data_IF_859152500947
#
_entry.id   IF_859152500947
#
_cell.length_a   1.000
_cell.length_b   1.000
_cell.length_c   1.000
_cell.angle_alpha   90.00
_cell.angle_beta   90.00
_cell.angle_gamma   90.00
#
_symmetry.space_group_name_H-M   'P 1'
#
loop_
_entity.id
_entity.type
_entity.pdbx_description
1 polymer ?
#
# COMPACT_ATOMS: atom_id res chain seq x y z
N UNK A 1 10.83 -20.52 25.99
CA UNK A 1 10.66 -19.07 27.08
C UNK A 1 11.70 -19.14 27.60
N UNK A 2 12.24 -20.13 28.66
CA UNK A 2 13.51 -19.26 29.85
C UNK A 2 14.59 -18.95 29.59
N UNK A 3 15.39 -19.58 27.99
CA UNK A 3 16.68 -19.31 27.93
C UNK A 3 17.30 -17.83 27.95
N UNK A 4 16.15 -16.84 27.13
CA UNK A 4 16.40 -16.20 26.66
C UNK A 4 16.37 -14.68 28.12
N UNK A 5 16.12 -15.20 29.53
CA UNK A 5 16.34 -14.33 30.55
C UNK A 5 17.26 -14.28 31.25
N UNK A 6 18.08 -15.24 30.92
CA UNK A 6 19.60 -15.81 31.32
C UNK A 6 20.71 -15.36 30.75
N UNK A 7 20.23 -15.11 29.08
CA UNK A 7 21.15 -14.61 28.14
C UNK A 7 21.46 -13.10 28.49
N UNK A 8 19.98 -12.16 28.75
CA UNK A 8 19.83 -11.45 28.99
C UNK A 8 20.45 -10.71 30.33
N UNK A 9 20.33 -11.51 31.28
CA UNK A 9 21.40 -11.21 32.95
C UNK A 9 22.82 -11.09 32.30
N UNK A 10 23.42 -12.35 31.67
CA UNK A 10 24.92 -12.20 31.64
C UNK A 10 25.51 -11.08 30.74
N UNK A 11 24.62 -10.37 29.90
CA UNK A 11 25.17 -9.52 28.87
C UNK A 11 25.16 -8.38 29.50
N UNK A 12 23.90 -7.99 30.39
CA UNK A 12 23.42 -6.85 31.53
C UNK A 12 25.15 -6.86 32.10
N UNK A 13 25.52 -8.05 33.23
CA UNK A 13 26.69 -8.11 34.02
C UNK A 13 27.95 -7.69 33.29
N UNK A 14 28.33 -7.67 32.09
CA UNK A 14 29.28 -7.21 31.58
C UNK A 14 29.38 -5.88 30.73
N UNK A 15 28.24 -5.82 30.85
CA UNK A 15 28.23 -4.19 30.50
C UNK A 15 28.10 -3.21 31.70
N UNK A 16 27.45 -3.36 33.40
CA UNK A 16 27.65 -2.57 34.33
C UNK A 16 28.99 -2.52 35.03
N UNK A 17 29.92 -3.53 34.88
CA UNK A 17 30.78 -4.01 35.84
C UNK A 17 32.06 -2.93 35.17
N UNK A 18 32.56 -2.33 33.81
CA UNK A 18 34.16 -2.21 33.35
C UNK A 18 33.52 -0.51 32.93
N UNK A 19 33.29 0.34 34.03
CA UNK A 19 33.86 1.76 34.05
C UNK A 19 34.52 2.20 32.89
N UNK A 20 33.50 2.51 31.54
CA UNK A 20 34.53 3.70 30.00
C UNK A 20 33.76 2.74 29.04
N UNK A 21 33.10 1.52 28.59
CA UNK A 21 32.75 0.57 27.99
C UNK A 21 31.04 1.41 27.28
N UNK A 22 30.28 1.79 28.36
CA UNK A 22 29.11 2.23 28.05
C UNK A 22 28.74 2.49 27.13
N UNK A 23 29.65 3.64 26.43
CA UNK A 23 28.96 4.52 25.15
C UNK A 23 29.58 3.76 24.13
N UNK A 24 30.34 2.81 23.82
CA UNK A 24 30.86 1.80 22.35
C UNK A 24 29.49 0.86 22.70
N UNK A 25 28.89 0.07 23.72
CA UNK A 25 27.64 -1.23 23.62
C UNK A 25 26.70 -0.08 23.76
N UNK A 26 26.78 1.30 23.73
CA UNK A 26 25.13 1.62 23.89
C UNK A 26 25.14 2.21 22.04
N UNK A 27 26.32 2.17 21.47
CA UNK A 27 26.38 2.52 20.11
C UNK A 27 26.25 1.17 19.12
N UNK A 28 26.65 0.23 19.65
CA UNK A 28 26.61 -1.06 18.82
C UNK A 28 24.92 -1.57 18.89
N UNK A 29 24.66 -1.62 20.32
CA UNK A 29 23.23 -1.59 20.63
C UNK A 29 22.39 -1.04 19.59
N UNK A 30 22.40 0.48 19.49
CA UNK A 30 21.63 1.35 18.63
C UNK A 30 22.34 0.67 17.22
N UNK A 31 22.74 0.52 17.04
CA UNK A 31 23.04 0.26 15.01
C UNK A 31 22.49 -1.00 14.73
N UNK A 32 22.72 -2.59 15.67
CA UNK A 32 22.14 -3.27 15.47
C UNK A 32 20.36 -3.20 15.46
N UNK A 33 20.02 -2.10 16.46
CA UNK A 33 18.57 -2.42 16.31
C UNK A 33 18.32 -1.95 15.06
N UNK A 34 18.70 -0.66 14.52
CA UNK A 34 18.29 -0.21 13.18
C UNK A 34 18.64 -1.27 12.34
N UNK A 35 18.89 -2.23 12.40
CA UNK A 35 18.95 -3.69 11.23
C UNK A 35 17.74 -4.40 10.92
N UNK A 36 17.28 -4.50 12.51
CA UNK A 36 16.16 -5.53 12.89
C UNK A 36 14.96 -5.06 12.18
N UNK A 37 14.62 -3.50 11.95
CA UNK A 37 13.21 -3.56 11.42
C UNK A 37 13.55 -3.71 9.57
N UNK A 38 13.92 -5.02 9.13
CA UNK A 38 13.62 -5.06 7.68
C UNK A 38 12.30 -6.30 7.54
N UNK A 39 11.69 -6.26 8.92
CA UNK A 39 10.14 -6.91 8.17
C UNK A 39 9.38 -6.25 7.52
N UNK A 40 9.57 -6.10 6.30
CA UNK A 40 8.33 -5.75 5.44
C UNK A 40 6.82 -4.96 6.21
N UNK A 41 7.16 -4.15 6.53
CA UNK A 41 6.04 -3.46 7.06
C UNK A 41 5.30 -2.99 6.21
N UNK A 42 3.85 -3.63 6.25
CA UNK A 42 2.89 -3.49 5.46
C UNK A 42 2.14 -1.87 5.45
N UNK A 43 2.47 -1.04 4.83
CA UNK A 43 2.02 0.43 4.85
C UNK A 43 0.54 0.74 4.75
N UNK A 44 0.10 -0.02 4.01
CA UNK A 44 -1.74 0.21 3.78
C UNK A 44 -1.96 -0.99 3.27
N UNK A 45 -3.70 -1.33 3.44
CA UNK A 45 -4.41 -1.66 2.65
C UNK A 45 -5.95 -1.13 2.64
N UNK A 46 -6.02 -1.41 1.43
CA UNK A 46 -7.59 -0.76 0.83
C UNK A 46 -8.17 -1.85 -0.76
N UNK A 47 -9.39 -2.17 0.31
CA UNK A 47 -10.00 -2.42 -0.69
C UNK A 47 -11.26 -1.18 -1.85
N UNK A 48 -10.52 -1.53 -3.22
CA UNK A 48 -11.44 -0.51 -4.34
C UNK A 48 -12.11 -1.60 -5.09
N UNK A 49 -13.74 -1.04 -5.23
CA UNK A 49 -14.55 -2.57 -5.56
C UNK A 49 -16.02 -1.95 -5.90
N UNK A 50 -16.49 -2.37 -6.83
CA UNK A 50 -17.84 -1.76 -7.19
C UNK A 50 -19.14 -2.83 -6.11
N UNK A 51 -19.97 -3.21 -6.57
CA UNK A 51 -21.20 -4.14 -6.65
C UNK A 51 -21.10 -5.21 -7.15
N UNK A 52 -20.74 -5.09 -7.89
CA UNK A 52 -20.36 -6.36 -8.58
C UNK A 52 -18.94 -7.30 -8.90
N UNK A 53 -18.91 -8.21 -9.74
CA UNK A 53 -17.09 -8.54 -10.11
C UNK A 53 -15.98 -7.53 -10.69
N UNK A 54 -14.82 -7.43 -9.70
CA UNK A 54 -14.12 -6.30 -10.26
C UNK A 54 -12.37 -6.91 -10.08
N UNK A 55 -11.92 -7.04 -11.19
CA UNK A 55 -10.80 -7.60 -11.72
C UNK A 55 -9.70 -6.33 -11.90
N UNK A 56 -8.73 -6.14 -10.97
CA UNK A 56 -7.50 -5.41 -10.87
C UNK A 56 -6.91 -6.26 -12.12
N UNK A 57 -5.79 -5.35 -13.05
CA UNK A 57 -5.14 -6.12 -13.93
C UNK A 57 -3.45 -5.06 -13.73
N UNK A 58 -3.80 -3.86 -13.37
CA UNK A 58 -2.29 -3.75 -13.42
C UNK A 58 -2.34 -2.40 -12.44
N UNK A 59 -1.46 -1.75 -11.56
CA UNK A 59 -1.57 -1.06 -11.16
C UNK A 59 0.20 0.16 -11.18
N UNK A 60 0.05 1.13 -11.72
CA UNK A 60 1.33 2.02 -11.85
C UNK A 60 1.43 3.44 -10.85
N UNK A 61 2.35 3.87 -9.73
CA UNK A 61 2.83 4.61 -9.34
C UNK A 61 2.90 6.02 -10.13
N UNK A 62 2.38 7.04 -9.47
CA UNK A 62 1.99 8.42 -10.07
C UNK A 62 3.27 9.11 -9.60
N UNK A 63 3.78 10.02 -10.17
CA UNK A 63 4.84 11.24 -10.11
C UNK A 63 4.72 12.17 -8.54
N UNK A 64 3.17 12.53 -8.18
CA UNK A 64 2.63 13.29 -7.18
C UNK A 64 2.58 11.87 -5.82
N UNK A 65 3.05 10.69 -5.88
CA UNK A 65 2.79 9.30 -4.61
C UNK A 65 1.67 8.92 -4.76
N UNK A 66 0.80 9.14 -5.52
CA UNK A 66 -0.49 8.30 -5.93
C UNK A 66 -0.62 6.95 -6.46
N UNK A 67 -1.60 6.31 -6.84
CA UNK A 67 -1.29 5.28 -8.30
C UNK A 67 -2.52 5.23 -8.89
N UNK A 68 -2.85 4.96 -9.77
CA UNK A 68 -3.60 4.87 -11.28
C UNK A 68 -3.59 2.80 -11.36
N UNK A 69 -4.92 2.67 -11.02
CA UNK A 69 -5.34 1.07 -10.88
C UNK A 69 -5.91 1.15 -12.11
N UNK A 70 -5.72 0.16 -13.09
CA UNK A 70 -6.58 -0.58 -14.26
C UNK A 70 -7.25 -1.71 -14.01
N UNK A 71 -8.41 -2.05 -14.52
CA UNK A 71 -9.01 -3.31 -14.87
C UNK A 71 -10.48 -3.23 -15.24
N UNK A 72 -10.89 -4.41 -15.44
CA UNK A 72 -12.57 -4.95 -15.39
C UNK A 72 -13.06 -4.70 -14.52
N UNK A 73 -14.65 -4.12 -14.77
CA UNK A 73 -15.65 -4.06 -13.65
C UNK A 73 -16.98 -4.18 -14.72
N UNK A 74 -17.68 -5.39 -13.81
CA UNK A 74 -19.51 -5.23 -14.40
C UNK A 74 -20.19 -4.45 -13.68
N UNK A 75 -19.00 -4.31 -12.29
CA UNK A 75 -20.85 -3.34 -11.52
C UNK A 75 -20.66 -2.59 -12.35
N UNK A 76 -22.53 -2.06 -11.56
CA UNK A 76 -22.79 -0.67 -12.10
C UNK A 76 -22.39 0.28 -11.00
N UNK A 77 -23.45 1.27 -11.13
CA UNK A 77 -23.20 2.37 -10.29
C UNK A 77 -23.30 2.04 -8.78
N UNK A 78 -22.47 2.39 -8.04
CA UNK A 78 -22.08 2.05 -6.24
C UNK A 78 -20.80 1.57 -5.69
N UNK A 79 -20.48 1.49 -4.34
CA UNK A 79 -19.40 0.76 -3.60
C UNK A 79 -18.47 2.02 -4.24
N UNK A 80 -17.38 2.15 -4.31
CA UNK A 80 -16.15 2.94 -4.62
C UNK A 80 -16.40 3.10 -6.22
N UNK A 81 -17.39 2.88 -7.17
CA UNK A 81 -17.62 3.08 -8.32
C UNK A 81 -18.42 4.40 -8.74
N UNK A 82 -18.31 5.29 -9.33
CA UNK A 82 -18.96 6.45 -9.38
C UNK A 82 -19.51 6.45 -10.84
N UNK A 83 -19.10 6.08 -11.64
CA UNK A 83 -20.05 5.82 -12.97
C UNK A 83 -20.38 4.20 -13.62
N UNK A 84 -22.24 4.43 -13.75
CA UNK A 84 -22.79 3.19 -14.00
C UNK A 84 -22.05 2.73 -15.07
N UNK A 85 -22.23 1.13 -15.16
CA UNK A 85 -21.67 0.55 -15.85
C UNK A 85 -22.66 0.27 -17.34
N UNK A 86 -21.49 0.45 -18.15
CA UNK A 86 -22.21 0.73 -19.72
C UNK A 86 -22.50 -0.09 -20.47
N UNK A 87 -22.15 -1.56 -19.91
CA UNK A 87 -22.67 -2.91 -20.71
C UNK A 87 -21.75 -3.90 -20.34
N UNK A 88 -22.09 -5.04 -20.18
CA UNK A 88 -21.20 -5.96 -19.83
C UNK A 88 -20.10 -6.04 -18.66
N UNK A 89 -18.75 -6.03 -19.01
CA UNK A 89 -17.64 -6.00 -18.29
C UNK A 89 -16.68 -4.48 -18.73
N UNK A 90 -16.88 -3.52 -18.18
CA UNK A 90 -15.99 -2.03 -18.51
C UNK A 90 -15.13 -2.21 -18.27
N UNK A 91 -13.83 -1.46 -18.85
CA UNK A 91 -12.64 -1.43 -18.64
C UNK A 91 -12.68 0.06 -16.98
N UNK A 92 -12.18 -0.16 -16.09
CA UNK A 92 -12.56 0.90 -14.92
C UNK A 92 -11.31 1.14 -14.58
N UNK A 93 -10.87 2.45 -14.04
CA UNK A 93 -9.48 3.09 -14.16
C UNK A 93 -9.73 3.88 -12.72
N UNK A 94 -9.06 3.82 -11.98
CA UNK A 94 -8.61 4.70 -10.32
C UNK A 94 -7.88 5.63 -10.45
N UNK A 95 -7.87 6.50 -9.99
CA UNK A 95 -6.82 7.09 -9.24
C UNK A 95 -6.70 7.52 -7.78
N UNK A 96 -5.94 6.69 -7.32
CA UNK A 96 -5.86 7.41 -5.52
C UNK A 96 -4.22 8.37 -5.03
N UNK A 97 -4.61 8.80 -4.03
CA UNK A 97 -3.35 9.67 -3.77
C UNK A 97 -2.47 9.26 -3.23
N UNK A 98 -1.52 10.00 -2.51
CA UNK A 98 -0.72 9.54 -1.98
C UNK A 98 -1.31 8.47 -0.37
N UNK A 99 -2.14 9.53 0.47
CA UNK A 99 -2.87 9.37 1.34
C UNK A 99 -3.78 8.40 1.32
N UNK A 100 -3.80 6.81 -0.12
CA UNK A 100 -4.54 5.92 -0.63
C UNK A 100 -6.03 6.53 -0.61
N UNK A 101 -6.70 7.67 -0.64
CA UNK A 101 -7.83 8.22 -1.00
C UNK A 101 -8.37 8.53 -2.62
N UNK A 102 -9.08 8.15 -2.93
CA UNK A 102 -10.21 7.87 -4.61
C UNK A 102 -10.12 9.14 -4.84
N UNK A 103 -9.49 9.56 -5.54
CA UNK A 103 -9.46 11.29 -6.76
C UNK A 103 -10.51 11.31 -7.72
N UNK A 104 -10.82 9.89 -8.26
CA UNK A 104 -11.34 9.79 -9.48
C UNK A 104 -11.70 8.55 -10.19
N UNK A 105 -12.52 8.09 -10.42
CA UNK A 105 -12.82 7.21 -11.19
C UNK A 105 -13.60 7.05 -12.97
N UNK A 106 -12.74 6.06 -13.70
CA UNK A 106 -13.81 6.15 -15.33
C UNK A 106 -13.85 5.13 -15.51
N UNK A 107 -15.21 4.82 -15.99
CA UNK A 107 -15.28 3.46 -16.84
C UNK A 107 -15.47 3.89 -18.48
N UNK A 108 -14.74 2.86 -18.92
CA UNK A 108 -14.80 2.68 -20.27
C UNK A 108 -15.47 0.79 -20.93
N UNK A 109 -16.51 1.42 -20.93
CA UNK A 109 -17.68 0.27 -21.99
C UNK A 109 -17.34 0.24 -23.26
N UNK A 110 -17.87 -1.18 -23.64
CA UNK A 110 -18.33 -1.58 -24.82
C UNK A 110 -19.54 -1.33 -25.60
N UNK A 111 -20.50 -0.24 -24.71
CA UNK A 111 -21.37 0.17 -25.08
C UNK A 111 -21.74 0.77 -26.45
N UNK A 112 -22.46 0.01 -27.43
CA UNK A 112 -22.42 0.77 -28.64
C UNK A 112 -21.90 2.54 -29.38
N UNK A 113 -21.24 2.66 -28.62
CA UNK A 113 -20.10 3.79 -29.02
C UNK A 113 -19.13 3.56 -29.34
N UNK A 114 -18.52 2.66 -30.64
CA UNK A 114 -17.08 2.47 -30.72
C UNK A 114 -16.06 3.81 -31.17
N UNK A 115 -15.90 4.64 -30.33
CA UNK A 115 -15.16 5.84 -30.31
C UNK A 115 -14.05 6.39 -28.73
N UNK A 116 -13.06 6.70 -29.54
CA UNK A 116 -11.96 7.25 -28.35
C UNK A 116 -12.71 8.67 -27.67
N UNK A 117 -13.40 8.70 -26.80
CA UNK A 117 -13.47 10.06 -26.05
C UNK A 117 -12.74 10.83 -25.48
N UNK A 118 -11.51 11.44 -26.15
CA UNK A 118 -10.73 12.22 -25.11
C UNK A 118 -11.18 13.18 -24.47
N UNK A 119 -11.17 13.03 -23.02
CA UNK A 119 -11.80 14.19 -22.55
C UNK A 119 -10.45 14.81 -21.27
N UNK A 120 -9.74 15.82 -21.91
CA UNK A 120 -8.85 16.52 -20.83
C UNK A 120 -10.05 17.62 -19.93
N UNK A 121 -9.90 17.18 -19.10
CA UNK A 121 -10.57 18.17 -17.79
C UNK A 121 -8.95 18.42 -17.37
N UNK A 122 -9.62 19.87 -17.40
CA UNK A 122 -8.00 21.09 -16.63
C UNK A 122 -8.50 20.38 -15.25
#
# INVERSE_FOLDING_TARGET
MKNWVALLSIIAKFIFYRPGWQLDFILLVINTFSSISNAQNKQWDKTIGGTGNDYLSKMVNTPDGGYILGGTSDSGFGGEKSQPSKGGSDFWIVKIDADSTKVWDCSYGAGSYAGWRLLARR
#
